data_IF_703699860548
#
_entry.id   IF_703699860548
#
_cell.length_a   1.000
_cell.length_b   1.000
_cell.length_c   1.000
_cell.angle_alpha   90.00
_cell.angle_beta   90.00
_cell.angle_gamma   90.00
#
_symmetry.space_group_name_H-M   'P 1'
#
loop_
_entity.id
_entity.type
_entity.pdbx_description
1 polymer ?
#
# COMPACT_ATOMS: atom_id res chain seq x y z
N UNK A 1 40.43 42.10 26.69
CA UNK A 1 39.07 41.79 27.26
C UNK A 1 37.72 41.53 26.01
N UNK A 2 37.89 42.31 24.89
CA UNK A 2 37.03 42.21 23.63
C UNK A 2 37.43 40.98 22.72
N UNK A 3 38.85 40.80 22.69
CA UNK A 3 38.82 39.67 21.51
C UNK A 3 38.30 38.36 21.93
N UNK A 4 38.18 38.17 23.59
CA UNK A 4 37.68 36.75 24.27
C UNK A 4 36.03 36.56 23.43
N UNK A 5 35.41 37.68 23.72
CA UNK A 5 33.74 38.19 23.39
C UNK A 5 33.98 37.57 22.11
N UNK A 6 34.27 38.10 20.86
CA UNK A 6 34.42 37.74 19.70
C UNK A 6 34.75 36.64 19.46
N UNK A 7 35.42 35.69 20.07
CA UNK A 7 35.41 34.10 19.83
C UNK A 7 34.69 33.38 19.81
N UNK A 8 34.10 33.46 21.42
CA UNK A 8 32.81 32.82 22.09
C UNK A 8 31.71 33.07 21.23
N UNK A 9 31.05 33.97 20.47
CA UNK A 9 30.22 34.52 20.09
C UNK A 9 30.48 34.23 18.48
N UNK A 10 31.18 33.64 18.36
CA UNK A 10 31.63 33.04 16.91
C UNK A 10 31.01 31.55 16.56
N UNK A 11 32.01 31.04 17.95
CA UNK A 11 31.72 29.41 18.19
C UNK A 11 30.45 28.95 18.55
N UNK A 12 29.42 29.76 19.31
CA UNK A 12 27.96 29.46 19.64
C UNK A 12 27.51 29.90 18.21
N UNK A 13 27.77 30.86 17.52
CA UNK A 13 27.02 30.92 15.84
C UNK A 13 26.99 30.06 14.93
N UNK A 14 28.46 29.58 14.77
CA UNK A 14 28.75 28.05 14.29
C UNK A 14 27.70 26.98 14.95
N UNK A 15 28.40 26.68 15.65
CA UNK A 15 27.57 25.58 16.07
C UNK A 15 25.69 25.37 16.29
N UNK A 16 24.98 26.64 16.65
CA UNK A 16 23.82 26.64 16.32
C UNK A 16 23.56 26.76 14.61
N UNK A 17 24.34 27.18 14.02
CA UNK A 17 24.56 26.85 12.08
C UNK A 17 24.25 25.53 12.34
N UNK A 18 25.00 24.68 12.77
CA UNK A 18 25.80 23.40 12.05
C UNK A 18 24.39 22.55 12.62
N UNK A 19 23.97 23.13 13.99
CA UNK A 19 22.51 22.17 14.53
C UNK A 19 21.34 22.76 13.79
N UNK A 20 21.22 23.62 13.24
CA UNK A 20 20.00 23.98 12.41
C UNK A 20 19.90 23.68 11.13
N UNK A 21 21.20 23.19 10.27
CA UNK A 21 22.07 22.53 9.28
C UNK A 21 21.79 21.07 9.24
N UNK A 22 22.18 20.17 10.79
CA UNK A 22 21.36 19.25 11.05
C UNK A 22 19.94 18.73 11.23
N UNK A 23 19.32 19.83 11.99
CA UNK A 23 17.71 19.55 11.74
C UNK A 23 17.13 19.92 10.53
N UNK A 24 17.46 20.64 9.46
CA UNK A 24 17.05 21.08 8.19
C UNK A 24 17.54 19.39 7.71
N UNK A 25 18.69 19.04 7.57
CA UNK A 25 18.75 17.95 6.77
C UNK A 25 18.29 16.53 7.35
N UNK A 26 17.69 16.77 8.69
CA UNK A 26 16.57 15.68 9.13
C UNK A 26 15.60 15.99 8.71
N UNK A 27 15.23 17.25 8.66
CA UNK A 27 13.27 17.36 8.41
C UNK A 27 13.94 16.86 6.76
N UNK A 28 14.44 17.14 6.03
CA UNK A 28 14.84 16.38 4.53
C UNK A 28 15.01 15.31 4.25
N UNK A 29 15.58 14.68 5.08
CA UNK A 29 15.67 13.07 5.13
C UNK A 29 14.29 12.23 5.65
N UNK A 30 13.68 13.11 6.39
CA UNK A 30 12.39 12.27 6.98
C UNK A 30 10.96 12.52 6.08
N UNK A 31 11.03 13.94 5.01
CA UNK A 31 10.25 14.74 3.94
C UNK A 31 10.55 13.51 2.35
N UNK A 32 12.01 13.15 2.35
CA UNK A 32 11.93 12.19 1.20
C UNK A 32 11.60 10.40 1.65
N UNK A 33 11.20 10.13 2.44
CA UNK A 33 10.97 8.93 3.75
C UNK A 33 9.44 9.02 3.31
N UNK A 34 8.78 9.87 3.54
CA UNK A 34 7.36 10.23 3.14
C UNK A 34 6.72 9.08 2.20
N UNK A 35 6.57 8.13 2.28
CA UNK A 35 6.03 7.15 1.55
C UNK A 35 5.37 7.98 0.68
N UNK A 36 4.80 8.09 -0.63
CA UNK A 36 3.87 8.77 -1.69
C UNK A 36 3.11 7.55 -1.49
N UNK A 37 2.19 7.55 -0.75
CA UNK A 37 0.91 7.16 -0.74
C UNK A 37 0.29 7.46 -2.21
N UNK A 38 0.56 6.81 -3.23
CA UNK A 38 0.24 6.91 -4.31
C UNK A 38 1.22 6.01 -5.15
N UNK A 39 2.25 4.82 -4.82
CA UNK A 39 2.10 3.79 -5.23
C UNK A 39 0.90 3.17 -5.93
N UNK A 40 -0.16 3.05 -6.62
CA UNK A 40 -0.67 2.62 -7.70
C UNK A 40 -1.18 3.27 -8.36
N UNK A 41 -0.19 4.26 -8.97
CA UNK A 41 -0.97 5.34 -9.94
C UNK A 41 0.27 6.07 -10.79
N UNK A 42 0.95 4.80 -11.87
CA UNK A 42 1.69 5.36 -13.06
C UNK A 42 2.71 3.96 -13.23
N UNK A 43 2.77 3.41 -15.16
CA UNK A 43 3.25 2.45 -15.56
C UNK A 43 3.27 1.50 -14.85
N UNK A 44 2.48 0.43 -15.41
CA UNK A 44 2.28 -0.50 -16.43
C UNK A 44 3.39 -1.92 -15.58
N UNK A 45 3.59 -1.82 -13.97
CA UNK A 45 4.40 -3.30 -13.62
C UNK A 45 4.11 -3.78 -12.14
N UNK A 46 3.01 -2.81 -11.69
CA UNK A 46 2.25 -3.39 -10.25
C UNK A 46 1.18 -4.48 -10.39
N UNK A 47 0.62 -4.49 -11.58
CA UNK A 47 -0.85 -5.16 -11.66
C UNK A 47 -0.11 -6.21 -12.95
N UNK A 48 -0.17 -7.75 -12.72
CA UNK A 48 0.30 -8.65 -13.69
C UNK A 48 -1.37 -8.58 -14.27
N UNK A 49 -1.42 -7.77 -15.66
CA UNK A 49 -2.70 -8.15 -16.49
C UNK A 49 -3.81 -8.25 -15.94
N UNK A 50 -4.76 -7.10 -15.59
CA UNK A 50 -6.23 -7.07 -16.28
C UNK A 50 -6.16 -7.16 -17.93
N UNK A 51 -6.29 -8.58 -18.24
CA UNK A 51 -6.18 -9.08 -19.37
C UNK A 51 -7.85 -9.26 -19.30
N UNK A 52 -8.71 -8.53 -19.44
CA UNK A 52 -9.97 -8.86 -20.40
C UNK A 52 -9.81 -10.12 -21.04
N UNK A 53 -9.68 -11.34 -20.76
CA UNK A 53 -10.34 -12.03 -21.37
C UNK A 53 -11.33 -12.61 -22.02
N UNK A 54 -11.73 -12.22 -23.40
CA UNK A 54 -13.11 -12.39 -24.03
C UNK A 54 -13.44 -14.16 -24.06
N UNK A 55 -14.58 -13.83 -22.95
CA UNK A 55 -15.39 -15.39 -23.16
C UNK A 55 -16.48 -15.11 -21.87
N UNK A 56 -17.08 -15.06 -22.99
CA UNK A 56 -19.10 -14.62 -22.34
C UNK A 56 -19.33 -15.10 -21.26
N UNK A 57 -19.85 -13.90 -20.13
CA UNK A 57 -20.57 -14.40 -18.94
C UNK A 57 -22.33 -14.75 -19.67
N UNK A 58 -22.57 -15.53 -18.74
CA UNK A 58 -24.29 -15.70 -19.13
C UNK A 58 -24.71 -14.67 -18.80
N UNK A 59 -26.23 -14.35 -19.86
CA UNK A 59 -26.87 -13.06 -20.04
C UNK A 59 -27.52 -12.87 -18.74
N UNK A 60 -26.88 -12.07 -17.73
CA UNK A 60 -28.09 -11.80 -16.86
C UNK A 60 -28.00 -10.01 -17.10
N UNK A 61 -28.59 -9.37 -17.59
CA UNK A 61 -29.62 -8.55 -18.15
C UNK A 61 -28.05 -7.00 -17.56
N UNK A 62 -27.22 -6.56 -18.40
CA UNK A 62 -26.27 -5.78 -17.54
C UNK A 62 -27.59 -3.91 -18.35
N UNK A 63 -27.42 -3.09 -17.48
CA UNK A 63 -27.91 -1.94 -17.61
C UNK A 63 -27.60 -1.13 -18.60
N UNK A 64 -28.12 -1.06 -20.07
CA UNK A 64 -27.31 -1.05 -21.10
C UNK A 64 -27.24 0.54 -21.57
N UNK A 65 -27.16 1.38 -20.59
CA UNK A 65 -26.68 2.89 -20.82
C UNK A 65 -25.51 3.74 -19.90
N UNK A 66 -24.08 3.20 -20.61
CA UNK A 66 -22.94 3.94 -20.45
C UNK A 66 -23.36 5.37 -20.86
N UNK A 67 -23.17 6.20 -19.44
CA UNK A 67 -22.63 7.86 -19.99
C UNK A 67 -22.25 8.06 -20.60
N UNK A 68 -21.94 8.83 -21.25
CA UNK A 68 -20.92 8.81 -22.82
C UNK A 68 -20.29 10.53 -21.57
N UNK A 69 -20.01 10.63 -20.72
CA UNK A 69 -19.46 11.52 -19.65
C UNK A 69 -18.59 11.41 -18.78
N UNK A 70 -16.97 12.12 -19.38
CA UNK A 70 -16.24 12.03 -18.30
C UNK A 70 -16.69 13.29 -17.09
N UNK A 71 -16.95 12.55 -15.81
CA UNK A 71 -17.37 13.84 -15.28
C UNK A 71 -16.04 14.45 -14.35
N UNK A 72 -16.35 16.08 -15.33
CA UNK A 72 -15.14 16.88 -14.67
C UNK A 72 -14.97 16.78 -12.89
N UNK A 73 -13.59 16.80 -12.58
CA UNK A 73 -12.94 16.38 -11.05
C UNK A 73 -13.38 16.88 -9.83
N UNK A 74 -14.47 17.19 -9.87
CA UNK A 74 -15.23 18.26 -9.05
C UNK A 74 -16.10 16.74 -8.41
N UNK A 75 -16.54 15.90 -8.42
CA UNK A 75 -17.78 14.93 -7.59
C UNK A 75 -16.55 13.47 -8.25
N UNK A 76 -15.51 13.17 -8.10
CA UNK A 76 -14.86 12.14 -7.43
C UNK A 76 -15.74 10.95 -6.03
N UNK A 77 -16.25 10.52 -6.85
CA UNK A 77 -17.75 9.90 -5.45
C UNK A 77 -16.34 9.12 -4.51
N UNK A 78 -16.09 9.19 -3.00
CA UNK A 78 -15.00 8.67 -2.34
C UNK A 78 -15.15 7.40 -2.07
N UNK A 79 -14.67 6.49 -2.64
CA UNK A 79 -14.93 4.53 -2.98
C UNK A 79 -14.63 3.82 -2.20
N UNK A 80 -15.59 3.93 -0.68
CA UNK A 80 -15.68 2.96 0.46
C UNK A 80 -15.08 1.57 0.06
N UNK A 81 -14.30 1.18 0.38
CA UNK A 81 -13.58 -0.16 0.20
C UNK A 81 -14.55 -1.07 1.29
N UNK A 82 -15.62 -1.47 1.27
CA UNK A 82 -16.41 -2.09 2.29
C UNK A 82 -16.22 -3.54 2.36
N UNK A 83 -16.03 -4.33 1.04
CA UNK A 83 -15.71 -5.45 1.25
C UNK A 83 -14.17 -5.73 0.03
N UNK A 84 -13.00 -6.00 0.99
CA UNK A 84 -11.88 -6.21 0.36
C UNK A 84 -11.36 -7.90 0.49
N UNK A 85 -10.88 -8.19 -0.56
CA UNK A 85 -10.09 -10.02 -0.95
C UNK A 85 -8.35 -9.44 -0.97
N UNK A 86 -8.06 -9.91 -0.02
CA UNK A 86 -6.88 -10.03 0.51
C UNK A 86 -5.99 -11.13 0.08
N UNK A 87 -4.89 -10.66 -1.06
CA UNK A 87 -4.37 -11.95 -1.88
C UNK A 87 -2.81 -12.04 -0.89
N UNK A 88 -2.45 -12.59 0.21
CA UNK A 88 -0.66 -11.90 0.85
C UNK A 88 -0.34 -13.16 0.13
N UNK A 89 -0.45 -14.20 -0.25
CA UNK A 89 0.40 -15.18 -1.18
C UNK A 89 0.34 -15.85 -2.64
N UNK A 90 0.80 -16.26 -3.01
CA UNK A 90 0.82 -16.78 -4.21
C UNK A 90 0.48 -18.48 -4.38
N UNK A 91 2.12 -18.90 -2.83
CA UNK A 91 1.96 -19.94 -2.60
C UNK A 91 0.58 -20.87 -2.38
N UNK A 92 1.24 -22.09 -3.24
CA UNK A 92 0.15 -23.61 -3.40
C UNK A 92 -0.04 -24.19 -3.05
N UNK A 93 -0.12 -25.27 -2.63
CA UNK A 93 -0.39 -26.62 -2.61
C UNK A 93 -0.70 -27.65 -3.82
N UNK A 94 -1.81 -26.89 -4.38
CA UNK A 94 -2.69 -27.45 -5.79
C UNK A 94 -1.97 -27.14 -6.87
N UNK A 95 -2.64 -27.78 -7.53
CA UNK A 95 -2.15 -27.37 -9.62
C UNK A 95 -3.16 -27.21 -10.25
N UNK A 96 -4.52 -26.62 -9.81
CA UNK A 96 -5.43 -26.18 -10.79
C UNK A 96 -5.39 -25.85 -11.79
N UNK A 97 -6.02 -26.72 -12.80
CA UNK A 97 -5.83 -26.24 -14.39
C UNK A 97 -6.72 -24.68 -14.45
N UNK A 98 -7.83 -24.89 -13.66
CA UNK A 98 -8.55 -23.44 -13.64
C UNK A 98 -8.12 -22.24 -13.01
N UNK A 99 -6.74 -22.46 -12.34
CA UNK A 99 -6.51 -21.18 -10.82
C UNK A 99 -6.00 -20.31 -12.17
N UNK A 100 -6.63 -18.85 -12.24
CA UNK A 100 -6.31 -17.54 -12.48
C UNK A 100 -5.24 -17.19 -11.61
N UNK A 101 -5.09 -17.59 -10.61
CA UNK A 101 -4.16 -17.07 -9.35
C UNK A 101 -2.36 -17.52 -9.45
N UNK A 102 -2.03 -17.96 -11.20
CA UNK A 102 -0.88 -18.40 -10.52
C UNK A 102 0.67 -17.79 -9.89
N UNK A 103 1.44 -18.43 -9.64
CA UNK A 103 2.57 -18.75 -8.88
C UNK A 103 3.74 -17.51 -9.77
N UNK A 104 3.38 -16.72 -10.46
CA UNK A 104 4.20 -16.00 -10.87
C UNK A 104 5.46 -15.20 -10.11
N UNK A 105 5.20 -14.59 -8.87
CA UNK A 105 5.65 -14.05 -7.57
C UNK A 105 5.28 -15.05 -6.32
N UNK A 106 6.21 -15.15 -5.58
CA UNK A 106 5.74 -15.65 -4.76
C UNK A 106 6.67 -14.62 -3.19
N UNK A 107 6.44 -13.47 -2.88
CA UNK A 107 6.99 -12.47 -1.92
C UNK A 107 5.75 -12.34 -1.15
N UNK A 108 5.86 -12.60 0.28
CA UNK A 108 4.71 -12.16 1.34
C UNK A 108 5.51 -11.23 2.25
N UNK A 109 4.63 -10.15 2.18
CA UNK A 109 4.97 -8.87 3.13
C UNK A 109 4.95 -8.97 4.40
N UNK A 110 6.14 -8.73 5.33
CA UNK A 110 6.16 -8.88 6.66
C UNK A 110 4.81 -9.03 7.24
N UNK A 111 4.79 -9.50 8.32
CA UNK A 111 3.27 -9.23 9.37
C UNK A 111 2.92 -7.79 9.63
N UNK A 112 4.04 -6.56 10.25
CA UNK A 112 3.99 -5.26 10.49
C UNK A 112 3.47 -4.77 9.56
N UNK A 113 3.80 -4.96 8.19
CA UNK A 113 3.57 -4.21 7.36
C UNK A 113 2.12 -4.64 6.29
N UNK A 114 1.52 -6.11 6.61
CA UNK A 114 0.37 -6.54 6.33
C UNK A 114 -0.66 -5.71 7.57
N UNK A 115 -0.28 -5.72 8.70
CA UNK A 115 -0.90 -4.97 9.90
C UNK A 115 -1.23 -3.41 9.58
N UNK A 116 -0.42 -3.06 9.30
CA UNK A 116 -0.25 -1.35 8.63
C UNK A 116 -1.50 -1.37 8.16
N UNK A 117 -0.87 -1.89 6.51
CA UNK A 117 -2.63 -1.89 5.53
C UNK A 117 -3.54 -2.51 6.11
N UNK A 118 -3.63 -3.37 6.68
CA UNK A 118 -4.93 -3.84 7.67
C UNK A 118 -5.65 -2.32 8.09
N UNK A 119 -5.25 -1.65 8.97
CA UNK A 119 -5.01 -0.30 9.21
C UNK A 119 -6.03 0.90 8.40
N UNK A 120 -4.89 0.95 7.58
CA UNK A 120 -5.36 1.99 6.41
C UNK A 120 -6.55 1.69 5.92
N UNK A 121 -6.75 0.40 5.72
CA UNK A 121 -8.16 -0.38 5.00
C UNK A 121 -9.53 0.18 6.00
N UNK A 122 -9.18 -0.05 7.08
CA UNK A 122 -10.27 -0.21 8.53
C UNK A 122 -10.34 1.45 8.13
N UNK A 123 -9.41 2.39 8.15
CA UNK A 123 -9.72 3.91 8.33
C UNK A 123 -10.22 4.60 7.39
N UNK A 124 -9.85 3.86 5.87
CA UNK A 124 -11.02 4.12 4.81
C UNK A 124 -12.49 3.31 5.12
N UNK A 125 -12.66 2.99 5.94
CA UNK A 125 -13.93 2.18 5.65
C UNK A 125 -14.51 1.05 5.59
N UNK A 126 -13.30 0.44 5.26
CA UNK A 126 -13.56 -1.27 5.31
C UNK A 126 -14.56 -1.91 6.37
N UNK A 127 -15.50 -2.80 5.64
CA UNK A 127 -16.59 -3.79 6.88
C UNK A 127 -16.42 -5.32 6.66
N UNK A 128 -15.88 -5.74 5.28
CA UNK A 128 -15.12 -7.25 5.36
C UNK A 128 -13.98 -7.25 4.64
N UNK A 129 -13.66 -8.07 5.48
CA UNK A 129 -12.11 -8.71 4.88
C UNK A 129 -12.24 -9.99 4.24
N UNK A 130 -11.68 -10.42 3.26
CA UNK A 130 -11.40 -11.99 2.81
C UNK A 130 -10.02 -12.31 2.74
N UNK A 131 -9.16 -13.01 3.44
CA UNK A 131 -7.93 -13.74 3.42
C UNK A 131 -7.94 -14.63 2.13
N UNK A 132 -7.38 -14.30 1.07
CA UNK A 132 -7.36 -15.25 0.19
C UNK A 132 -5.52 -15.66 -0.82
N UNK A 133 -5.83 -15.59 -1.63
CA UNK A 133 -4.33 -16.23 -2.54
C UNK A 133 -4.12 -17.30 -2.96
N UNK A 134 -3.13 -18.06 -2.71
CA UNK A 134 -2.82 -19.27 -3.32
C UNK A 134 -3.47 -20.15 -2.42
N UNK A 135 -2.33 -20.81 -1.41
CA UNK A 135 -3.06 -21.26 -0.49
C UNK A 135 -2.55 -20.62 0.86
N UNK A 136 -3.65 -19.90 1.71
CA UNK A 136 -3.28 -19.18 2.79
C UNK A 136 -2.80 -19.52 4.25
N UNK A 137 -2.70 -20.79 4.35
CA UNK A 137 -2.54 -21.82 5.63
C UNK A 137 -1.20 -22.48 5.79
N UNK A 138 -0.18 -22.00 4.01
CA UNK A 138 0.76 -22.64 4.09
C UNK A 138 1.81 -21.23 4.65
N UNK A 139 1.72 -19.94 4.87
CA UNK A 139 2.55 -19.33 5.04
C UNK A 139 2.87 -18.84 6.45
N UNK A 140 4.03 -19.17 7.11
CA UNK A 140 4.49 -19.88 8.18
C UNK A 140 3.30 -20.99 8.83
N UNK A 141 3.01 -21.62 8.06
CA UNK A 141 1.97 -22.73 8.81
C UNK A 141 0.45 -22.73 9.30
N UNK A 142 -0.03 -21.29 8.64
CA UNK A 142 -1.12 -20.62 8.99
C UNK A 142 -1.02 -19.64 10.37
N UNK A 143 0.26 -19.29 10.91
CA UNK A 143 0.68 -18.51 11.43
C UNK A 143 0.78 -17.31 11.36
N UNK A 144 0.86 -16.53 10.01
CA UNK A 144 0.65 -15.94 9.38
C UNK A 144 -0.78 -15.04 9.34
N UNK A 145 -1.42 -15.78 8.87
CA UNK A 145 -3.07 -15.44 8.82
C UNK A 145 -3.66 -15.34 10.07
N UNK A 146 -3.27 -16.06 10.61
CA UNK A 146 -3.98 -16.21 12.48
C UNK A 146 -3.66 -15.00 12.77
N UNK A 147 -2.48 -14.55 12.90
CA UNK A 147 -2.09 -13.02 13.55
C UNK A 147 -2.98 -12.09 13.10
N UNK A 148 -3.27 -12.46 11.62
CA UNK A 148 -3.55 -11.29 10.66
C UNK A 148 -5.77 -10.67 11.27
N UNK A 149 -5.51 -12.03 11.38
CA UNK A 149 -7.62 -12.68 11.79
C UNK A 149 -7.82 -12.06 13.23
N UNK A 150 -6.51 -12.21 14.21
CA UNK A 150 -6.55 -11.50 15.73
C UNK A 150 -6.57 -10.39 15.74
N UNK A 151 -5.84 -9.21 14.36
CA UNK A 151 -5.40 -8.10 14.82
C UNK A 151 -6.76 -7.14 14.09
N UNK A 152 -7.74 -7.88 13.36
CA UNK A 152 -8.93 -7.70 12.67
C UNK A 152 -9.91 -7.06 13.44
#
# INVERSE_FOLDING_TARGET
MMELFAATACLLCAALFAFLLAINRFRLYYKLKEPKNNLCATENTCCGEIKLQNGELPAGKLPTTMPTAMPSDEYAEKVVPLSVNYHFTRKCNYKCGFCFHTAKTSLVIPLDNAKRGLELLKNAGMKKINFSGGEPFIVKKGAFVGELVKFC
#
